data_IF_577369328824
#
_entry.id   IF_577369328824
#
_cell.length_a   1.000
_cell.length_b   1.000
_cell.length_c   1.000
_cell.angle_alpha   90.00
_cell.angle_beta   90.00
_cell.angle_gamma   90.00
#
_symmetry.space_group_name_H-M   'P 1'
#
loop_
_entity.id
_entity.type
_entity.pdbx_description
1 polymer ?
#
# COMPACT_ATOMS: atom_id res chain seq x y z
N UNK A 1 35.33 -87.15 25.59
CA UNK A 1 34.77 -86.85 24.38
C UNK A 1 33.47 -85.62 24.32
N UNK A 2 33.49 -84.46 24.32
CA UNK A 2 32.72 -83.73 24.50
C UNK A 2 32.27 -82.93 23.25
N UNK A 3 31.00 -82.91 23.40
CA UNK A 3 30.83 -81.85 21.90
C UNK A 3 29.97 -80.43 22.20
N UNK A 4 30.61 -79.72 21.52
CA UNK A 4 30.00 -78.60 21.41
C UNK A 4 29.05 -77.91 20.52
N UNK A 5 28.22 -77.45 21.01
CA UNK A 5 27.26 -76.99 19.85
C UNK A 5 27.08 -76.07 18.69
N UNK A 6 26.76 -76.12 17.71
CA UNK A 6 26.95 -75.37 16.55
C UNK A 6 26.20 -74.09 17.30
N UNK A 7 26.77 -72.92 16.92
CA UNK A 7 26.42 -71.76 16.70
C UNK A 7 25.68 -71.34 15.17
N UNK A 8 25.01 -71.06 14.63
CA UNK A 8 23.96 -70.65 13.78
C UNK A 8 24.63 -69.30 13.60
N UNK A 9 24.78 -68.49 12.93
CA UNK A 9 25.51 -67.01 12.51
C UNK A 9 24.12 -66.76 11.49
N UNK A 10 23.21 -66.31 11.53
CA UNK A 10 22.05 -65.30 11.21
C UNK A 10 22.68 -64.36 10.82
N UNK A 11 23.24 -64.23 9.93
CA UNK A 11 23.84 -63.07 8.73
C UNK A 11 22.24 -61.63 8.57
N UNK A 12 22.26 -61.07 9.57
CA UNK A 12 21.27 -59.73 9.31
C UNK A 12 21.92 -58.96 8.70
N UNK A 13 21.17 -58.90 7.42
CA UNK A 13 21.14 -58.15 6.45
C UNK A 13 20.70 -56.61 6.74
N UNK A 14 21.47 -55.28 7.29
CA UNK A 14 20.90 -54.14 7.39
C UNK A 14 20.64 -53.67 6.05
N UNK A 15 19.58 -53.12 5.92
CA UNK A 15 19.24 -52.51 4.81
C UNK A 15 19.18 -50.76 5.30
N UNK A 16 20.38 -50.21 5.03
CA UNK A 16 20.25 -48.90 4.80
C UNK A 16 18.88 -48.20 3.91
N UNK A 17 17.60 -47.92 4.07
CA UNK A 17 16.89 -46.86 3.51
C UNK A 17 17.41 -45.58 3.59
N UNK A 18 18.31 -45.12 2.36
CA UNK A 18 18.77 -44.42 2.01
C UNK A 18 17.52 -43.78 1.56
N UNK A 19 16.54 -42.61 2.51
CA UNK A 19 15.43 -41.47 2.14
C UNK A 19 16.43 -40.73 1.43
N UNK A 20 16.45 -40.66 -0.11
CA UNK A 20 16.67 -39.53 -1.15
C UNK A 20 15.32 -38.91 -0.71
N UNK A 21 15.80 -37.60 0.24
CA UNK A 21 14.70 -36.04 0.31
C UNK A 21 14.54 -35.97 -0.83
N UNK A 22 14.08 -35.57 -2.20
CA UNK A 22 13.48 -34.90 -3.11
C UNK A 22 13.43 -33.54 -2.41
N UNK A 23 14.11 -32.66 -2.05
CA UNK A 23 13.79 -31.21 -1.87
C UNK A 23 13.24 -30.75 -3.40
N UNK A 24 12.86 -30.09 -3.23
CA UNK A 24 12.18 -29.38 -4.90
C UNK A 24 13.69 -28.58 -5.73
N UNK A 25 14.30 -28.61 -5.97
CA UNK A 25 15.42 -27.77 -6.95
C UNK A 25 14.47 -26.25 -6.80
N UNK A 26 15.48 -25.61 -6.25
CA UNK A 26 14.99 -23.89 -6.43
C UNK A 26 14.65 -23.82 -8.17
N UNK A 27 13.98 -23.19 -8.39
CA UNK A 27 14.40 -22.42 -9.72
C UNK A 27 15.48 -21.86 -10.44
N UNK A 28 16.00 -22.41 -11.31
CA UNK A 28 17.49 -21.71 -11.85
C UNK A 28 16.76 -20.17 -12.24
N UNK A 29 18.04 -19.60 -11.86
CA UNK A 29 17.78 -17.91 -12.37
C UNK A 29 17.13 -17.97 -13.48
N UNK A 30 16.32 -16.89 -13.72
CA UNK A 30 15.90 -17.16 -15.25
C UNK A 30 17.18 -15.96 -16.30
N UNK A 31 17.38 -16.66 -16.86
CA UNK A 31 18.61 -15.75 -17.89
C UNK A 31 18.52 -14.05 -18.55
N UNK A 32 18.55 -13.08 -17.87
CA UNK A 32 18.11 -11.92 -18.90
C UNK A 32 19.42 -11.57 -19.73
N UNK A 33 20.69 -12.11 -19.63
CA UNK A 33 21.48 -11.86 -20.78
C UNK A 33 23.31 -12.75 -20.18
N UNK A 34 24.16 -12.90 -21.35
CA UNK A 34 25.47 -13.37 -21.47
C UNK A 34 26.33 -12.34 -21.63
N UNK A 35 27.43 -12.25 -20.53
CA UNK A 35 28.70 -11.17 -21.05
C UNK A 35 29.60 -12.51 -20.59
N UNK A 36 30.12 -12.84 -22.22
CA UNK A 36 31.38 -13.90 -21.82
C UNK A 36 31.29 -15.45 -20.99
N UNK A 37 32.00 -15.29 -19.86
CA UNK A 37 31.19 -16.27 -18.64
C UNK A 37 30.71 -15.90 -17.61
N UNK A 38 29.91 -14.42 -17.46
CA UNK A 38 29.57 -13.68 -16.25
C UNK A 38 27.96 -13.73 -17.03
N UNK A 39 26.93 -14.22 -16.26
CA UNK A 39 25.64 -13.84 -16.59
C UNK A 39 24.65 -12.46 -15.47
N UNK A 40 24.02 -12.56 -16.54
CA UNK A 40 23.03 -10.77 -15.60
C UNK A 40 21.71 -12.09 -15.89
N UNK A 41 20.77 -12.05 -14.41
CA UNK A 41 19.49 -12.55 -14.11
C UNK A 41 18.59 -11.68 -14.12
N UNK A 42 17.31 -12.26 -14.42
CA UNK A 42 16.32 -11.20 -14.55
C UNK A 42 16.12 -10.52 -13.19
N UNK A 43 16.52 -11.09 -11.87
CA UNK A 43 16.19 -10.47 -10.57
C UNK A 43 16.97 -9.40 -10.95
N UNK A 44 18.55 -9.46 -10.91
CA UNK A 44 19.25 -8.79 -11.01
C UNK A 44 18.71 -7.09 -11.60
N UNK A 45 18.53 -7.49 -13.05
CA UNK A 45 17.54 -6.10 -14.00
C UNK A 45 15.86 -5.94 -13.15
N UNK A 46 15.60 -6.99 -12.16
CA UNK A 46 14.07 -6.11 -10.99
C UNK A 46 14.74 -5.28 -10.82
N UNK A 47 15.65 -5.75 -9.72
CA UNK A 47 16.65 -5.00 -8.58
C UNK A 47 17.15 -3.71 -8.84
N UNK A 48 17.90 -3.58 -9.45
CA UNK A 48 17.94 -2.38 -10.52
C UNK A 48 17.28 -1.68 -10.58
N UNK A 49 15.91 -1.89 -11.85
CA UNK A 49 14.60 -0.97 -11.73
C UNK A 49 14.20 -0.45 -10.84
N UNK A 50 13.94 -1.45 -9.76
CA UNK A 50 13.53 -0.89 -8.38
C UNK A 50 14.11 0.02 -7.68
N UNK A 51 15.64 0.04 -7.70
CA UNK A 51 16.29 1.12 -7.26
C UNK A 51 16.64 2.37 -8.17
N UNK A 52 16.34 2.48 -9.70
CA UNK A 52 16.25 3.40 -10.31
C UNK A 52 14.88 4.25 -11.14
N UNK A 53 14.06 3.25 -11.14
CA UNK A 53 12.78 3.63 -11.57
C UNK A 53 11.74 3.12 -11.01
N UNK A 54 11.36 3.13 -9.09
CA UNK A 54 10.82 2.74 -8.64
C UNK A 54 9.37 3.18 -8.82
N UNK A 55 8.61 4.17 -9.63
CA UNK A 55 7.49 4.42 -10.01
C UNK A 55 7.22 3.23 -11.14
N UNK A 56 8.47 2.59 -11.95
CA UNK A 56 8.06 2.08 -13.50
C UNK A 56 8.02 0.76 -12.57
N UNK A 57 8.57 -0.08 -11.41
CA UNK A 57 8.63 -0.69 -10.61
C UNK A 57 7.66 -1.18 -9.94
N UNK A 58 6.60 -0.08 -9.38
CA UNK A 58 5.47 -0.57 -9.09
C UNK A 58 4.36 -0.45 -9.79
N UNK A 59 4.55 0.44 -11.10
CA UNK A 59 3.17 0.10 -12.13
C UNK A 59 3.51 -1.41 -13.08
N UNK A 60 4.32 -1.67 -12.84
CA UNK A 60 4.91 -3.05 -13.23
C UNK A 60 3.91 -4.34 -12.03
N UNK A 61 4.44 -3.86 -11.08
CA UNK A 61 3.64 -4.62 -9.71
C UNK A 61 1.96 -4.80 -9.71
N UNK A 62 1.57 -3.61 -9.44
CA UNK A 62 0.36 -3.47 -10.16
C UNK A 62 -0.34 -4.53 -11.13
N UNK A 63 0.26 -4.47 -12.69
CA UNK A 63 -0.26 -4.54 -13.61
C UNK A 63 0.09 -6.45 -13.27
N UNK A 64 1.05 -6.59 -12.63
CA UNK A 64 1.30 -8.18 -12.69
C UNK A 64 0.13 -8.46 -11.58
N UNK A 65 -0.32 -8.10 -10.60
CA UNK A 65 -1.11 -8.44 -9.04
C UNK A 65 -2.37 -7.91 -10.21
N UNK A 66 -3.37 -7.06 -10.91
CA UNK A 66 -4.40 -7.40 -11.80
C UNK A 66 -4.49 -8.16 -12.60
N UNK A 67 -3.16 -8.89 -13.66
CA UNK A 67 -3.53 -10.42 -14.49
C UNK A 67 -3.21 -11.31 -13.38
N UNK A 68 -2.63 -11.32 -11.92
CA UNK A 68 -2.88 -12.48 -11.20
C UNK A 68 -4.10 -12.81 -10.68
N UNK A 69 -4.98 -11.54 -10.12
CA UNK A 69 -6.20 -11.78 -9.46
C UNK A 69 -7.27 -11.79 -11.24
N UNK A 70 -7.20 -11.56 -11.88
CA UNK A 70 -7.92 -12.58 -12.94
C UNK A 70 -7.70 -14.07 -13.50
N UNK A 71 -6.07 -14.76 -13.47
CA UNK A 71 -5.87 -15.32 -13.19
C UNK A 71 -6.27 -16.52 -12.04
N UNK A 72 -6.37 -15.97 -11.27
CA UNK A 72 -7.07 -16.62 -9.87
C UNK A 72 -8.73 -17.01 -10.41
N UNK A 73 -9.29 -16.01 -10.46
CA UNK A 73 -10.54 -15.83 -10.98
C UNK A 73 -11.30 -17.46 -12.03
N UNK A 74 -10.34 -17.15 -13.34
CA UNK A 74 -10.40 -17.72 -14.05
C UNK A 74 -9.80 -19.25 -13.66
N UNK A 75 -9.22 -19.71 -12.83
CA UNK A 75 -8.93 -20.91 -12.28
C UNK A 75 -10.29 -21.63 -11.64
N UNK A 76 -10.86 -20.59 -10.43
CA UNK A 76 -11.58 -20.83 -9.91
C UNK A 76 -12.92 -21.09 -10.13
N UNK A 77 -13.28 -20.47 -11.61
CA UNK A 77 -14.31 -20.53 -12.38
C UNK A 77 -14.10 -21.66 -13.35
N UNK A 78 -13.33 -21.95 -13.70
CA UNK A 78 -12.65 -22.97 -14.52
C UNK A 78 -13.15 -24.76 -13.51
N UNK A 79 -12.35 -24.47 -12.31
CA UNK A 79 -12.68 -25.91 -11.53
C UNK A 79 -14.04 -26.12 -10.74
N UNK A 80 -15.14 -24.69 -10.56
CA UNK A 80 -16.03 -24.88 -10.15
C UNK A 80 -16.92 -25.74 -11.48
N UNK A 81 -16.67 -25.19 -12.62
CA UNK A 81 -17.53 -25.45 -13.64
C UNK A 81 -17.25 -27.28 -14.18
N UNK A 82 -15.64 -27.20 -13.74
CA UNK A 82 -15.40 -29.14 -14.26
C UNK A 82 -16.20 -29.74 -13.00
N UNK A 83 -15.89 -29.39 -11.49
CA UNK A 83 -16.53 -30.06 -10.28
C UNK A 83 -18.31 -30.33 -10.69
N UNK A 84 -19.06 -29.90 -11.63
CA UNK A 84 -20.31 -29.80 -11.99
C UNK A 84 -20.23 -30.40 -13.54
N UNK A 85 -19.74 -30.62 -14.49
CA UNK A 85 -19.54 -31.26 -15.44
C UNK A 85 -20.30 -30.25 -16.37
N UNK A 86 -19.70 -28.96 -16.30
CA UNK A 86 -20.21 -28.09 -17.60
C UNK A 86 -19.59 -27.07 -17.73
N UNK A 87 -19.68 -26.27 -18.76
CA UNK A 87 -18.56 -25.35 -19.06
C UNK A 87 -18.55 -24.42 -18.82
N UNK A 88 -17.35 -23.66 -18.62
CA UNK A 88 -17.68 -22.19 -17.83
C UNK A 88 -18.61 -21.67 -18.19
N UNK A 89 -18.30 -20.92 -19.37
CA UNK A 89 -19.09 -20.01 -19.76
C UNK A 89 -20.90 -20.07 -19.64
N UNK A 90 -21.45 -21.70 -19.27
CA UNK A 90 -22.31 -22.16 -18.74
C UNK A 90 -22.44 -21.95 -17.26
N UNK A 91 -21.84 -22.03 -16.43
CA UNK A 91 -21.41 -21.67 -15.17
C UNK A 91 -22.01 -20.40 -15.01
N UNK A 92 -20.93 -19.49 -15.21
CA UNK A 92 -21.13 -17.50 -15.83
C UNK A 92 -22.78 -17.50 -15.82
N UNK A 93 -23.03 -18.07 -16.89
CA UNK A 93 -24.44 -17.39 -17.81
C UNK A 93 -25.04 -17.86 -16.27
N UNK A 94 -25.50 -19.38 -15.83
CA UNK A 94 -26.65 -19.53 -14.95
C UNK A 94 -26.42 -18.64 -13.34
N UNK A 95 -25.34 -18.68 -13.15
CA UNK A 95 -24.48 -18.27 -11.83
C UNK A 95 -24.84 -16.37 -11.76
N UNK A 96 -24.40 -15.95 -12.82
CA UNK A 96 -24.41 -14.33 -12.47
C UNK A 96 -25.61 -13.83 -13.63
N UNK A 97 -25.32 -14.04 -14.92
CA UNK A 97 -26.04 -13.75 -15.90
C UNK A 97 -27.98 -13.98 -15.83
N UNK A 98 -28.24 -15.26 -15.25
CA UNK A 98 -29.61 -15.86 -15.00
C UNK A 98 -30.36 -15.13 -14.08
N UNK A 99 -29.50 -14.79 -12.85
CA UNK A 99 -29.77 -14.02 -12.04
C UNK A 99 -29.95 -12.68 -11.82
N UNK A 100 -29.85 -11.73 -12.92
CA UNK A 100 -29.70 -10.31 -12.75
C UNK A 100 -31.30 -10.20 -13.33
N UNK A 101 -31.41 -9.04 -12.16
CA UNK A 101 -33.11 -8.58 -12.29
C UNK A 101 -33.26 -7.44 -13.29
N UNK A 102 -34.10 -7.08 -14.34
CA UNK A 102 -33.96 -5.89 -15.08
C UNK A 102 -33.94 -4.84 -14.05
N UNK A 103 -33.16 -3.66 -14.48
CA UNK A 103 -33.66 -2.43 -14.32
C UNK A 103 -34.81 -1.91 -13.97
N UNK A 104 -35.65 -1.57 -13.06
CA UNK A 104 -36.72 -1.19 -12.61
C UNK A 104 -37.01 0.49 -13.44
N UNK A 105 -37.90 0.69 -13.90
CA UNK A 105 -38.56 2.49 -13.84
C UNK A 105 -37.95 3.39 -12.39
N UNK A 106 -38.56 2.32 -11.42
CA UNK A 106 -37.82 2.83 -9.90
C UNK A 106 -36.96 3.18 -9.38
N UNK A 107 -36.42 2.70 -9.93
CA UNK A 107 -34.63 2.44 -9.93
C UNK A 107 -34.66 3.44 -10.59
N UNK A 108 -34.72 3.32 -11.82
CA UNK A 108 -34.12 4.78 -12.73
C UNK A 108 -34.62 6.04 -12.29
N UNK A 109 -35.82 6.30 -11.74
CA UNK A 109 -36.18 7.86 -11.00
C UNK A 109 -35.60 7.83 -9.92
N UNK A 110 -35.36 6.97 -8.86
CA UNK A 110 -34.74 6.99 -8.17
C UNK A 110 -33.08 7.76 -7.94
N UNK A 111 -32.31 6.77 -8.96
CA UNK A 111 -30.96 7.52 -9.20
C UNK A 111 -31.11 9.01 -9.78
N UNK A 112 -32.07 9.04 -10.97
CA UNK A 112 -32.26 10.33 -11.64
C UNK A 112 -31.84 11.42 -10.33
N UNK A 113 -33.30 11.72 -8.94
CA UNK A 113 -33.39 12.49 -7.89
C UNK A 113 -32.12 12.66 -7.54
N UNK A 114 -31.93 11.05 -6.88
CA UNK A 114 -30.50 11.47 -6.35
C UNK A 114 -29.02 12.16 -6.51
N UNK A 115 -29.15 12.06 -8.54
CA UNK A 115 -27.51 12.53 -9.40
C UNK A 115 -28.18 13.82 -10.54
N UNK A 116 -29.47 14.15 -10.15
CA UNK A 116 -29.98 15.17 -10.92
C UNK A 116 -29.33 16.33 -11.63
N UNK A 117 -28.27 17.22 -10.37
CA UNK A 117 -27.23 17.84 -10.78
C UNK A 117 -25.61 17.49 -11.05
N UNK A 118 -25.27 16.48 -10.75
CA UNK A 118 -24.46 15.85 -11.69
C UNK A 118 -25.06 15.06 -13.48
N UNK A 119 -26.15 15.03 -13.59
CA UNK A 119 -26.55 15.01 -14.48
C UNK A 119 -26.96 16.25 -15.54
N UNK A 120 -26.65 17.15 -15.24
CA UNK A 120 -26.46 18.65 -15.94
C UNK A 120 -27.63 19.20 -15.84
N UNK A 121 -28.96 18.87 -14.84
CA UNK A 121 -30.43 19.16 -15.23
C UNK A 121 -31.31 18.87 -16.19
N UNK A 122 -30.17 18.12 -16.94
CA UNK A 122 -31.42 17.40 -18.07
C UNK A 122 -32.78 16.23 -17.72
N UNK A 123 -33.40 16.44 -18.15
CA UNK A 123 -34.98 16.01 -18.18
C UNK A 123 -35.08 14.58 -18.60
N UNK A 124 -35.25 14.06 -17.23
CA UNK A 124 -35.29 12.18 -16.96
C UNK A 124 -35.36 11.62 -18.56
N UNK A 125 -36.49 11.86 -19.36
CA UNK A 125 -36.29 11.42 -20.46
C UNK A 125 -35.37 11.44 -21.31
N UNK A 126 -34.92 12.65 -21.17
CA UNK A 126 -33.28 12.30 -21.76
C UNK A 126 -32.06 11.55 -21.77
N UNK A 127 -32.07 11.20 -20.19
CA UNK A 127 -31.40 10.11 -19.42
C UNK A 127 -31.70 8.92 -19.42
N UNK A 128 -32.84 8.49 -19.20
CA UNK A 128 -33.12 7.43 -18.82
C UNK A 128 -32.03 6.15 -19.33
N UNK A 129 -32.42 5.75 -20.76
CA UNK A 129 -31.42 4.78 -21.05
C UNK A 129 -30.22 4.91 -20.63
N UNK A 130 -29.75 5.97 -20.78
CA UNK A 130 -28.09 5.98 -19.94
C UNK A 130 -27.98 5.25 -18.67
N UNK A 131 -29.26 6.08 -18.23
CA UNK A 131 -29.37 5.85 -16.60
C UNK A 131 -29.35 3.90 -16.30
N UNK A 132 -30.28 3.43 -17.37
CA UNK A 132 -30.63 1.80 -17.49
C UNK A 132 -29.35 1.30 -17.55
N UNK A 133 -28.86 1.68 -18.58
CA UNK A 133 -27.44 0.57 -18.90
C UNK A 133 -26.28 0.91 -17.88
N UNK A 134 -26.70 2.01 -17.32
CA UNK A 134 -25.31 2.02 -16.38
C UNK A 134 -26.07 1.16 -15.02
N UNK A 135 -26.75 0.96 -14.42
CA UNK A 135 -27.35 0.62 -13.31
C UNK A 135 -27.44 -1.22 -13.79
N UNK A 136 -27.40 -1.39 -15.01
CA UNK A 136 -27.36 -2.46 -15.75
C UNK A 136 -26.27 -3.23 -15.70
N UNK A 137 -25.28 -2.33 -16.02
CA UNK A 137 -23.75 -2.61 -15.65
C UNK A 137 -22.94 -2.73 -14.50
N UNK A 138 -23.72 -1.81 -13.63
CA UNK A 138 -23.48 -2.14 -11.97
C UNK A 138 -23.95 -3.22 -11.23
N UNK A 139 -25.05 -3.83 -11.18
CA UNK A 139 -26.01 -5.07 -11.15
C UNK A 139 -25.30 -5.94 -11.56
N UNK A 140 -24.48 -6.29 -13.14
CA UNK A 140 -23.82 -7.51 -13.42
C UNK A 140 -22.50 -7.55 -12.96
N UNK A 141 -21.52 -6.41 -12.69
CA UNK A 141 -20.41 -5.98 -12.19
C UNK A 141 -20.59 -6.42 -10.36
N UNK A 142 -21.68 -5.84 -9.85
CA UNK A 142 -21.88 -6.45 -8.18
C UNK A 142 -22.20 -8.16 -8.35
N UNK A 143 -22.99 -8.71 -9.43
CA UNK A 143 -23.20 -9.73 -9.00
C UNK A 143 -22.15 -11.05 -9.65
N UNK A 144 -21.06 -10.56 -10.16
CA UNK A 144 -20.00 -10.44 -10.74
C UNK A 144 -19.10 -10.76 -9.41
N UNK A 145 -19.06 -9.81 -8.89
CA UNK A 145 -17.64 -9.76 -7.49
C UNK A 145 -18.59 -10.31 -6.48
N UNK A 146 -19.20 -10.47 -6.21
CA UNK A 146 -20.56 -11.63 -5.11
C UNK A 146 -20.22 -12.80 -5.94
N UNK A 147 -20.49 -13.29 -6.62
CA UNK A 147 -20.02 -14.64 -7.14
C UNK A 147 -18.92 -14.98 -7.42
N UNK A 148 -17.81 -14.12 -7.85
CA UNK A 148 -16.42 -14.64 -7.74
C UNK A 148 -15.28 -14.71 -5.91
N UNK A 149 -16.29 -13.63 -5.63
CA UNK A 149 -15.88 -13.67 -4.14
C UNK A 149 -15.76 -14.88 -3.89
N UNK A 150 -17.26 -15.20 -3.56
CA UNK A 150 -17.79 -16.29 -2.69
C UNK A 150 -16.85 -18.18 -2.94
N UNK A 151 -16.29 -17.65 -4.45
CA UNK A 151 -15.49 -18.82 -5.06
C UNK A 151 -13.87 -18.37 -4.05
N UNK A 152 -13.79 -17.78 -3.92
CA UNK A 152 -12.54 -16.97 -3.51
C UNK A 152 -12.21 -17.34 -1.86
N UNK A 153 -13.05 -16.86 -1.60
CA UNK A 153 -13.75 -17.26 0.56
C UNK A 153 -13.72 -18.61 0.64
N UNK A 154 -13.92 -19.56 -0.50
CA UNK A 154 -14.16 -21.28 -0.10
C UNK A 154 -12.93 -21.57 -0.86
N UNK A 155 -12.20 -20.96 -1.08
CA UNK A 155 -10.97 -21.20 -1.74
C UNK A 155 -9.40 -21.15 -0.74
N UNK A 156 -8.88 -21.93 -0.51
CA UNK A 156 -7.53 -21.86 -0.32
C UNK A 156 -6.26 -21.20 -1.31
N UNK A 157 -6.60 -19.72 -1.27
CA UNK A 157 -5.23 -19.29 -2.64
C UNK A 157 -4.27 -18.67 -1.08
N UNK A 158 -2.43 -18.70 -1.50
CA UNK A 158 -1.52 -18.26 -1.31
C UNK A 158 -0.97 -17.40 -2.41
N UNK A 159 -1.05 -16.23 -2.06
CA UNK A 159 -0.18 -15.46 -2.74
C UNK A 159 1.53 -15.37 -2.81
N UNK A 160 2.05 -15.49 -3.66
CA UNK A 160 3.46 -15.41 -3.22
C UNK A 160 3.94 -13.86 -4.12
N UNK A 161 3.02 -13.43 -4.74
CA UNK A 161 3.58 -12.12 -5.45
C UNK A 161 4.08 -11.17 -4.28
N UNK A 162 5.48 -11.02 -4.48
CA UNK A 162 5.75 -9.86 -3.35
C UNK A 162 5.63 -8.34 -3.73
N UNK A 163 5.21 -7.46 -3.20
CA UNK A 163 4.79 -6.47 -3.36
C UNK A 163 6.33 -5.14 -3.46
N UNK A 164 6.55 -4.67 -4.37
CA UNK A 164 7.84 -4.20 -4.02
C UNK A 164 8.08 -2.86 -2.77
N UNK A 165 9.14 -3.01 -2.33
CA UNK A 165 9.57 -2.21 -1.37
C UNK A 165 10.88 -1.25 -1.53
N UNK A 166 10.39 0.18 -1.42
CA UNK A 166 11.29 1.42 -1.78
C UNK A 166 12.02 1.36 -0.12
N UNK A 167 13.77 1.72 -0.87
CA UNK A 167 14.49 1.65 0.61
C UNK A 167 14.92 3.01 0.73
N UNK A 168 13.57 3.69 1.35
CA UNK A 168 13.87 5.03 2.23
C UNK A 168 14.85 4.99 3.00
N UNK A 169 16.16 5.84 2.92
CA UNK A 169 17.26 5.73 3.79
C UNK A 169 16.19 6.84 4.78
N UNK A 170 16.36 6.84 6.50
CA UNK A 170 16.01 7.69 7.56
C UNK A 170 16.88 7.67 8.68
N UNK A 171 16.87 9.05 8.82
CA UNK A 171 17.95 9.41 10.04
C UNK A 171 17.26 9.45 11.33
N UNK A 172 18.19 9.78 12.29
CA UNK A 172 17.67 9.74 13.65
C UNK A 172 16.96 11.36 13.67
N UNK A 173 17.90 12.21 13.05
CA UNK A 173 16.79 13.78 13.51
C UNK A 173 15.76 14.17 12.61
N UNK A 174 15.33 13.29 11.55
CA UNK A 174 13.71 13.25 11.09
C UNK A 174 12.54 13.63 12.45
N UNK A 175 11.63 14.33 11.97
CA UNK A 175 10.09 14.55 13.19
C UNK A 175 10.09 12.73 12.63
N UNK A 176 9.87 12.60 14.06
CA UNK A 176 9.12 10.69 14.32
C UNK A 176 8.49 10.63 15.73
N UNK A 177 7.77 9.86 15.60
CA UNK A 177 7.10 9.06 16.44
C UNK A 177 6.85 8.17 16.70
N UNK A 178 6.85 7.46 17.95
CA UNK A 178 7.43 5.51 18.24
C UNK A 178 8.75 5.55 18.01
N UNK A 179 9.04 4.15 18.81
CA UNK A 179 10.92 3.76 18.75
C UNK A 179 11.62 3.62 17.53
N UNK A 180 12.96 3.86 17.98
CA UNK A 180 13.74 3.93 16.11
C UNK A 180 13.71 2.99 15.88
N UNK A 181 14.05 1.47 16.81
CA UNK A 181 14.04 0.37 16.51
C UNK A 181 12.88 -0.11 16.03
N UNK A 182 11.25 -0.06 16.15
CA UNK A 182 10.23 -0.31 15.79
C UNK A 182 10.14 -0.93 14.39
N UNK A 183 9.96 -2.42 14.16
CA UNK A 183 9.89 -3.12 13.24
C UNK A 183 9.20 -2.39 11.55
N UNK A 184 8.21 -1.64 12.06
CA UNK A 184 7.61 -0.61 11.18
C UNK A 184 7.86 0.46 10.95
N UNK A 185 8.55 0.74 9.41
CA UNK A 185 8.91 1.92 9.53
C UNK A 185 7.85 2.70 8.56
N UNK A 186 6.75 3.72 8.99
CA UNK A 186 5.71 4.19 8.35
C UNK A 186 6.63 5.84 7.83
N UNK A 187 6.90 6.10 6.65
CA UNK A 187 7.29 7.28 6.22
C UNK A 187 6.13 8.04 5.53
N UNK A 188 5.63 9.45 6.16
CA UNK A 188 4.26 10.42 5.34
C UNK A 188 4.87 10.91 4.97
N UNK A 189 4.64 11.29 3.44
CA UNK A 189 4.93 12.75 2.35
C UNK A 189 3.76 13.32 2.46
N UNK A 190 3.84 14.54 3.25
CA UNK A 190 2.81 15.72 3.84
C UNK A 190 3.15 16.65 2.92
N UNK A 191 1.97 17.83 3.05
CA UNK A 191 1.49 18.86 2.71
C UNK A 191 0.88 19.60 3.77
N UNK A 192 1.23 20.34 4.56
CA UNK A 192 0.38 21.53 5.82
C UNK A 192 -0.87 22.26 5.25
N UNK A 193 -0.89 22.36 3.50
CA UNK A 193 -2.06 23.04 3.02
C UNK A 193 -3.00 22.18 2.41
N UNK A 194 -2.54 20.88 2.25
CA UNK A 194 -3.34 20.01 1.43
C UNK A 194 -4.50 19.51 2.28
N UNK A 195 -5.80 19.42 1.75
CA UNK A 195 -7.26 18.96 2.91
C UNK A 195 -6.91 17.69 2.83
N UNK A 196 -6.10 16.62 2.33
CA UNK A 196 -6.09 15.44 2.08
C UNK A 196 -5.52 14.49 2.93
N UNK A 197 -4.17 15.73 3.50
CA UNK A 197 -3.23 15.23 4.40
C UNK A 197 -4.19 16.10 6.02
N UNK A 198 -4.81 16.37 5.77
CA UNK A 198 -5.43 16.77 7.03
C UNK A 198 -6.56 15.79 7.41
N UNK A 199 -7.07 14.84 6.38
CA UNK A 199 -8.24 14.32 6.53
C UNK A 199 -7.47 12.65 7.26
N UNK A 200 -6.09 12.71 6.27
CA UNK A 200 -5.47 11.29 6.73
C UNK A 200 -5.08 11.49 8.36
N UNK A 201 -4.86 12.35 8.72
CA UNK A 201 -4.48 12.26 10.91
C UNK A 201 -5.04 11.49 11.29
N UNK A 202 -6.58 11.38 11.19
CA UNK A 202 -7.35 10.29 12.52
C UNK A 202 -6.77 9.27 11.99
N UNK A 203 -6.59 8.57 11.13
CA UNK A 203 -6.23 7.01 10.86
C UNK A 203 -4.83 6.85 11.22
N UNK A 204 -3.53 7.68 10.69
CA UNK A 204 -2.60 7.60 11.31
C UNK A 204 -2.66 7.85 12.81
N UNK A 205 -3.39 8.65 13.74
CA UNK A 205 -3.32 8.50 14.84
C UNK A 205 -4.10 6.85 15.50
N UNK A 206 -4.87 6.63 14.94
CA UNK A 206 -5.56 5.19 15.22
C UNK A 206 -4.14 4.11 14.33
N UNK A 207 -3.78 4.26 14.34
CA UNK A 207 -2.41 3.28 14.07
C UNK A 207 -1.70 3.27 14.93
N UNK A 208 -1.23 5.08 15.22
CA UNK A 208 -0.25 4.84 16.64
C UNK A 208 -0.73 4.47 17.84
N UNK A 209 -2.09 4.78 18.23
CA UNK A 209 -2.84 3.88 19.13
C UNK A 209 -2.73 2.53 19.01
N UNK A 210 -3.20 1.65 17.89
CA UNK A 210 -3.64 0.44 18.18
C UNK A 210 -2.29 -0.54 18.16
N UNK A 211 -0.99 0.11 17.33
CA UNK A 211 0.42 -0.83 17.25
C UNK A 211 1.65 -0.04 18.25
N UNK A 212 1.36 1.21 18.75
CA UNK A 212 2.35 1.51 19.72
C UNK A 212 3.86 1.55 19.70
N UNK A 213 4.50 0.64 20.13
CA UNK A 213 5.69 0.73 19.95
C UNK A 213 6.36 -0.12 18.78
N UNK A 214 5.30 -0.89 18.32
CA UNK A 214 5.54 -1.46 16.72
C UNK A 214 5.92 -0.76 15.17
N UNK A 215 5.41 0.76 15.52
CA UNK A 215 5.39 1.44 14.74
C UNK A 215 6.11 2.73 15.01
N UNK A 216 7.55 3.18 14.09
CA UNK A 216 8.02 4.78 13.78
C UNK A 216 7.47 5.53 12.35
N UNK A 217 6.38 6.47 12.72
CA UNK A 217 6.12 7.46 12.11
C UNK A 217 7.07 8.36 11.94
N UNK A 218 7.58 8.63 10.51
CA UNK A 218 8.66 9.85 10.35
C UNK A 218 8.08 10.77 8.92
N UNK A 219 7.87 12.16 8.91
CA UNK A 219 7.29 12.82 8.64
C UNK A 219 8.57 13.31 7.59
N UNK A 220 7.58 13.50 6.39
CA UNK A 220 8.69 14.49 5.65
C UNK A 220 7.29 15.69 4.64
N UNK A 221 8.27 16.60 4.09
CA UNK A 221 7.69 17.33 3.69
C UNK A 221 7.59 17.36 2.04
N UNK A 222 6.56 17.39 1.52
CA UNK A 222 6.62 17.12 0.14
C UNK A 222 5.25 18.42 -0.38
N UNK A 223 5.77 19.96 -0.24
CA UNK A 223 4.73 21.00 -0.72
C UNK A 223 4.49 21.33 -2.22
N UNK A 224 3.20 21.21 -2.56
CA UNK A 224 2.79 21.14 -3.65
C UNK A 224 2.87 22.72 -4.20
N UNK A 225 3.31 22.64 -5.39
CA UNK A 225 3.68 23.83 -6.15
C UNK A 225 1.94 24.71 -6.37
N UNK A 226 1.24 23.68 -5.99
CA UNK A 226 -0.35 24.74 -6.12
C UNK A 226 -0.82 25.25 -4.65
N UNK A 227 -0.19 24.82 -4.04
CA UNK A 227 -0.52 25.29 -2.22
C UNK A 227 1.13 26.27 -2.03
N UNK A 228 0.26 28.36 -1.97
CA UNK A 228 1.40 29.01 -1.96
C UNK A 228 1.89 28.99 -0.75
N UNK A 229 1.53 28.49 0.47
CA UNK A 229 2.22 28.97 1.76
C UNK A 229 2.80 27.45 2.48
N UNK A 230 2.87 26.15 1.72
CA UNK A 230 3.36 24.85 2.15
C UNK A 230 4.41 25.05 2.51
N UNK A 231 5.13 25.38 1.41
CA UNK A 231 6.64 25.13 1.84
C UNK A 231 7.30 26.12 2.96
N UNK A 232 6.50 27.53 3.01
CA UNK A 232 7.01 28.22 4.33
C UNK A 232 6.25 27.60 5.58
N UNK A 233 5.34 26.80 5.47
CA UNK A 233 4.97 25.99 6.41
C UNK A 233 5.56 25.04 6.62
N UNK A 234 6.28 24.19 5.79
CA UNK A 234 6.91 23.38 6.22
C UNK A 234 8.28 23.78 6.95
N UNK A 235 8.79 24.65 6.26
CA UNK A 235 10.16 25.42 6.97
C UNK A 235 10.16 25.95 8.20
N UNK A 236 8.95 26.37 8.68
CA UNK A 236 8.40 26.45 9.97
C UNK A 236 7.72 25.68 10.97
N UNK A 237 7.75 24.25 10.00
CA UNK A 237 7.60 23.22 11.10
C UNK A 237 9.13 22.41 11.83
N UNK A 238 9.88 22.98 10.90
CA UNK A 238 11.75 22.58 11.04
C UNK A 238 12.17 23.46 12.01
N UNK A 239 11.59 24.62 12.16
CA UNK A 239 12.16 25.30 13.03
C UNK A 239 11.43 25.18 14.32
N UNK A 240 10.19 24.72 14.54
CA UNK A 240 9.60 24.26 15.85
C UNK A 240 10.46 23.02 15.86
N UNK A 241 11.13 22.19 15.28
CA UNK A 241 11.24 21.26 15.57
C UNK A 241 12.53 21.34 15.92
N UNK A 242 13.64 22.71 16.08
CA UNK A 242 14.13 22.81 16.89
C UNK A 242 14.52 23.07 18.26
N UNK A 243 13.24 23.54 18.27
CA UNK A 243 12.98 23.53 20.20
C UNK A 243 11.87 22.55 20.42
N UNK A 244 12.17 21.46 19.95
CA UNK A 244 11.61 20.23 20.30
C UNK A 244 10.23 19.90 20.25
N UNK A 245 9.53 20.94 19.65
CA UNK A 245 7.91 21.31 19.45
C UNK A 245 7.55 20.54 18.57
N UNK A 246 8.12 20.09 17.18
CA UNK A 246 7.41 19.75 15.87
C UNK A 246 5.93 19.30 15.81
N UNK A 247 5.87 17.91 16.69
CA UNK A 247 4.51 17.54 16.74
C UNK A 247 3.37 18.68 17.20
N UNK A 248 3.59 19.40 18.33
CA UNK A 248 2.66 20.60 18.65
C UNK A 248 2.41 21.38 17.72
N UNK A 249 3.64 21.92 16.94
CA UNK A 249 3.51 22.84 15.83
C UNK A 249 2.63 22.24 14.41
N UNK A 250 3.21 20.94 14.21
CA UNK A 250 2.29 20.30 12.82
C UNK A 250 0.89 20.02 13.48
N UNK A 251 0.49 19.83 14.95
CA UNK A 251 -1.24 19.86 14.37
C UNK A 251 -1.27 21.20 14.36
N UNK A 252 -1.28 22.13 15.05
CA UNK A 252 -1.78 23.44 15.04
C UNK A 252 -1.21 23.65 13.53
N UNK A 253 -0.61 23.49 12.23
CA UNK A 253 -0.56 24.05 11.26
C UNK A 253 -1.82 23.27 10.54
N UNK A 254 -2.11 21.59 11.03
CA UNK A 254 -3.48 21.21 10.05
C UNK A 254 -4.72 21.71 10.64
N UNK A 255 -4.89 22.07 12.26
CA UNK A 255 -6.12 22.67 12.94
C UNK A 255 -6.25 24.00 11.48
N UNK A 256 -5.27 24.56 11.25
CA UNK A 256 -5.55 25.65 10.36
C UNK A 256 -4.85 26.03 9.37
N UNK A 257 -5.07 24.97 8.43
CA UNK A 257 -4.39 24.73 7.09
C UNK A 257 -4.97 25.93 6.13
N UNK A 258 -5.86 26.66 6.46
CA UNK A 258 -6.20 28.48 5.31
C UNK A 258 -6.01 29.15 5.83
N UNK A 259 -4.46 29.21 6.89
CA UNK A 259 -4.39 30.22 7.53
C UNK A 259 -3.15 29.90 7.91
N UNK A 260 -2.00 29.74 7.15
CA UNK A 260 -0.46 29.68 6.80
C UNK A 260 0.08 31.18 6.53
N UNK A 261 -0.21 31.86 6.44
CA UNK A 261 0.66 33.76 6.20
C UNK A 261 1.78 33.09 7.04
N UNK A 262 3.05 33.96 6.46
CA UNK A 262 3.83 34.02 7.80
C UNK A 262 3.57 34.57 8.84
N UNK A 263 2.22 35.71 8.72
CA UNK A 263 2.02 36.53 10.51
C UNK A 263 1.52 35.28 11.08
N UNK A 264 0.77 34.06 10.63
CA UNK A 264 0.03 33.06 11.05
C UNK A 264 1.05 32.16 12.01
N UNK A 265 2.16 31.62 10.84
CA UNK A 265 2.86 30.93 11.58
C UNK A 265 3.77 31.16 12.57
N UNK A 266 3.97 32.61 12.82
CA UNK A 266 5.07 33.45 14.00
C UNK A 266 3.76 33.28 14.84
N UNK A 267 2.56 33.42 15.27
CA UNK A 267 1.57 33.82 15.98
C UNK A 267 1.20 32.28 16.25
N UNK A 268 1.13 31.32 15.89
CA UNK A 268 0.91 29.71 16.20
C UNK A 268 1.94 29.39 17.02
N UNK A 269 3.42 29.66 16.63
CA UNK A 269 4.81 29.61 17.41
C UNK A 269 4.58 30.05 18.57
N UNK A 270 4.05 31.10 18.78
CA UNK A 270 3.79 32.04 20.45
C UNK A 270 2.52 31.24 21.08
N UNK A 271 1.64 30.69 20.57
CA UNK A 271 0.20 30.08 20.99
C UNK A 271 1.00 29.05 21.65
N UNK A 272 1.78 28.58 21.37
CA UNK A 272 2.09 26.76 21.72
C UNK A 272 3.04 27.00 22.85
N UNK A 273 3.85 27.79 22.86
CA UNK A 273 5.27 28.56 23.73
C UNK A 273 6.03 28.53 23.18
N UNK A 274 6.49 29.21 21.89
CA UNK A 274 8.08 28.36 21.31
C UNK A 274 8.31 30.11 21.61
N UNK A 275 9.66 30.13 21.54
CA UNK A 275 10.19 31.15 21.90
C UNK A 275 10.03 32.27 20.44
N UNK A 276 9.56 32.71 20.46
CA UNK A 276 8.76 33.13 19.18
C UNK A 276 10.05 34.21 18.66
N UNK A 277 10.68 34.78 19.19
CA UNK A 277 12.19 35.52 18.70
C UNK A 277 13.26 34.85 17.85
N UNK A 278 13.53 33.51 18.52
CA UNK A 278 14.05 31.98 17.58
C UNK A 278 13.68 31.72 16.67
N UNK A 279 12.13 31.61 16.62
CA UNK A 279 11.58 30.78 16.10
C UNK A 279 11.61 31.71 14.76
N UNK A 280 11.53 33.12 14.53
CA UNK A 280 11.28 34.21 13.70
C UNK A 280 12.53 34.05 12.84
N UNK A 281 13.76 34.24 13.80
CA UNK A 281 15.16 34.17 13.55
C UNK A 281 15.11 33.04 12.58
N UNK A 282 14.97 31.93 12.97
CA UNK A 282 14.97 30.77 12.05
C UNK A 282 14.34 30.95 10.80
N UNK A 283 13.11 31.24 10.69
CA UNK A 283 11.94 31.12 9.59
C UNK A 283 12.82 32.03 8.43
N UNK A 284 13.51 33.34 8.98
CA UNK A 284 13.37 34.68 8.29
C UNK A 284 15.23 33.65 7.70
N UNK A 285 15.65 33.03 7.99
CA UNK A 285 17.03 32.71 7.74
C UNK A 285 16.81 31.89 6.76
N UNK A 286 15.89 31.51 6.41
CA UNK A 286 15.64 29.89 5.50
C UNK A 286 16.57 28.75 5.62
N UNK A 287 16.86 28.56 6.79
CA UNK A 287 18.02 27.75 7.00
C UNK A 287 17.75 26.35 6.42
N UNK A 288 16.32 25.85 6.24
CA UNK A 288 15.68 24.18 6.28
C UNK A 288 15.01 24.58 4.49
N UNK A 289 14.93 25.38 3.73
CA UNK A 289 14.62 25.54 2.99
C UNK A 289 15.34 24.16 1.56
N UNK A 290 16.70 23.87 2.34
CA UNK A 290 17.22 22.42 1.61
C UNK A 290 17.08 21.52 1.99
N UNK A 291 16.37 21.63 3.52
CA UNK A 291 15.70 20.31 4.18
C UNK A 291 14.63 20.07 3.46
N UNK A 292 13.76 20.60 3.22
CA UNK A 292 12.61 20.72 2.45
C UNK A 292 12.60 20.42 0.77
N UNK A 293 13.75 20.74 0.52
CA UNK A 293 13.51 20.49 -0.84
C UNK A 293 14.15 18.82 -1.25
N UNK A 294 15.17 18.44 0.10
CA UNK A 294 15.91 17.12 -0.25
C UNK A 294 14.39 16.31 0.29
N UNK A 295 13.70 16.98 0.99
CA UNK A 295 12.66 15.91 1.28
C UNK A 295 11.63 15.46 0.17
N UNK A 296 11.62 16.93 -0.56
CA UNK A 296 10.95 16.83 -1.70
C UNK A 296 11.73 16.13 -3.61
N UNK A 297 12.80 16.06 -3.45
CA UNK A 297 13.24 15.36 -4.23
C UNK A 297 12.93 13.95 -4.17
N UNK A 298 13.27 13.57 -2.42
CA UNK A 298 13.36 12.13 -2.18
C UNK A 298 11.81 11.78 -2.58
N UNK A 299 10.70 12.13 -2.40
CA UNK A 299 9.46 12.08 -2.54
C UNK A 299 9.19 11.64 -3.98
N UNK A 300 9.83 12.53 -5.35
CA UNK A 300 9.83 12.80 -6.10
C UNK A 300 10.35 11.27 -6.59
N UNK A 301 11.56 11.53 -6.08
CA UNK A 301 12.45 9.74 -6.29
C UNK A 301 11.62 8.54 -6.36
N UNK A 302 10.51 8.30 -5.47
CA UNK A 302 10.09 7.24 -4.99
C UNK A 302 8.87 7.63 -5.82
N UNK A 303 8.62 8.18 -6.74
CA UNK A 303 7.21 8.49 -7.52
C UNK A 303 6.05 8.86 -6.56
N UNK A 304 5.81 9.51 -5.60
CA UNK A 304 5.12 10.86 -5.23
C UNK A 304 4.69 11.86 -6.02
N UNK A 305 3.73 11.77 -6.51
CA UNK A 305 2.91 12.90 -7.50
C UNK A 305 1.98 13.48 -6.62
N UNK A 306 1.74 13.73 -5.33
CA UNK A 306 0.34 14.37 -4.52
C UNK A 306 0.88 14.01 -3.03
N UNK A 307 -0.40 14.25 -2.41
CA UNK A 307 -0.10 14.27 -1.18
C UNK A 307 -1.37 13.76 -0.31
N UNK A 308 -1.47 13.23 0.75
CA UNK A 308 -0.51 12.34 1.58
C UNK A 308 -0.10 11.36 0.68
N UNK A 309 1.07 10.75 0.80
CA UNK A 309 1.48 9.66 0.03
C UNK A 309 2.88 8.62 1.75
N UNK A 310 2.13 7.62 1.54
CA UNK A 310 2.87 6.93 2.86
C UNK A 310 3.69 5.50 2.32
N UNK A 311 4.38 5.35 2.90
CA UNK A 311 5.59 4.11 3.03
C UNK A 311 5.53 3.27 3.99
N UNK A 312 4.74 1.92 3.82
CA UNK A 312 4.62 1.51 5.24
C UNK A 312 6.08 0.39 4.83
N UNK A 313 7.21 0.28 5.46
CA UNK A 313 8.67 -0.63 5.24
C UNK A 313 8.27 -0.76 3.96
N UNK A 314 8.44 0.32 3.22
CA UNK A 314 9.11 0.63 2.11
C UNK A 314 7.34 0.43 1.00
N UNK A 315 6.33 -0.12 1.37
CA UNK A 315 5.29 -0.59 0.34
C UNK A 315 4.48 0.79 0.24
N UNK A 316 4.49 1.30 -0.57
CA UNK A 316 3.54 2.83 -0.86
C UNK A 316 1.97 2.20 -0.50
N UNK A 317 1.57 3.23 -0.20
CA UNK A 317 0.34 3.74 -0.26
C UNK A 317 -0.17 4.92 -0.04
N UNK A 318 -0.64 5.53 -0.99
CA UNK A 318 -1.35 6.55 -1.15
C UNK A 318 -2.56 7.36 -1.44
N UNK A 319 -2.43 8.92 -0.94
CA UNK A 319 -3.70 9.26 -0.16
C UNK A 319 -4.24 9.11 0.79
N UNK A 320 -5.05 9.80 1.23
CA UNK A 320 -5.78 9.78 2.46
C UNK A 320 -6.97 8.53 2.54
N UNK A 321 -6.38 7.39 2.85
CA UNK A 321 -6.74 5.81 2.78
C UNK A 321 -7.47 5.48 4.70
N UNK A 322 -8.28 5.24 4.88
CA UNK A 322 -8.95 4.51 6.14
C UNK A 322 -8.07 3.55 6.90
N UNK A 323 -8.30 3.64 8.35
CA UNK A 323 -7.41 2.64 9.16
C UNK A 323 -7.24 1.41 8.57
N UNK A 324 -8.11 0.93 8.54
CA UNK A 324 -8.00 -0.74 7.42
C UNK A 324 -7.31 -0.66 6.22
N UNK A 325 -6.74 0.17 6.04
CA UNK A 325 -6.06 0.22 4.39
C UNK A 325 -4.29 0.03 5.33
N UNK A 326 -3.90 1.08 5.86
CA UNK A 326 -2.96 0.92 7.17
C UNK A 326 -2.75 -0.54 7.46
N UNK A 327 -4.17 -0.64 8.14
CA UNK A 327 -3.87 -1.87 9.19
C UNK A 327 -3.70 -3.53 8.55
N UNK A 328 -3.99 -3.46 6.91
CA UNK A 328 -3.92 -4.58 6.69
C UNK A 328 -2.24 -4.57 5.92
N UNK A 329 -1.77 -3.83 5.06
CA UNK A 329 -0.49 -3.23 5.25
C UNK A 329 0.66 -4.08 6.28
N UNK A 330 -0.05 -3.09 7.71
CA UNK A 330 1.26 -3.45 8.78
C UNK A 330 0.76 -4.37 9.25
N UNK A 331 0.10 -5.54 9.58
CA UNK A 331 -0.04 -6.91 9.74
C UNK A 331 0.30 -7.58 9.17
N UNK A 332 0.35 -7.89 7.64
CA UNK A 332 1.31 -8.25 6.38
C UNK A 332 2.44 -8.05 6.33
N UNK A 333 3.63 -6.67 6.67
CA UNK A 333 4.84 -6.98 6.92
C UNK A 333 4.86 -7.17 8.42
N UNK A 334 4.37 -7.43 9.69
CA UNK A 334 4.56 -8.01 10.79
C UNK A 334 4.92 -9.46 10.84
N UNK A 335 3.71 -9.72 9.87
CA UNK A 335 3.70 -11.37 9.34
C UNK A 335 4.90 -11.84 9.06
N UNK A 336 5.46 -10.72 8.12
CA UNK A 336 6.50 -11.13 7.32
C UNK A 336 8.21 -11.17 7.95
N UNK A 337 7.89 -10.29 9.11
CA UNK A 337 9.42 -10.28 9.89
C UNK A 337 9.29 -11.04 10.70
N UNK A 338 7.87 -11.78 11.04
CA UNK A 338 8.39 -13.04 12.16
C UNK A 338 8.62 -13.93 11.17
N UNK A 339 8.34 -14.52 9.83
CA UNK A 339 8.17 -15.46 9.17
C UNK A 339 9.68 -15.38 8.76
N UNK A 340 10.44 -14.44 8.40
CA UNK A 340 11.62 -14.33 8.32
C UNK A 340 12.53 -14.29 9.37
N UNK A 341 12.03 -14.07 10.38
CA UNK A 341 13.21 -14.42 11.33
C UNK A 341 13.93 -13.05 11.29
N UNK A 342 13.44 -11.45 11.09
CA UNK A 342 14.76 -10.21 11.18
C UNK A 342 13.82 -9.29 12.37
#
# INVERSE_FOLDING_TARGET
>A
VIRLPRQNLVLGAIFALVTISCAPKAPEPELAAQINSDTITLEQVDARLQESEPEAWQSLFEARQRALAFLIDEQLLQEKASKEGIERDSLVRREVLDQLAAVSDSAINLFYEQNRQRLGGQDLVTVQERIRQYLASENHRSAWLGYVGGLRDAADIQVVLEPPRAVIAVGGDEPSQGPLDAPILLVEYSDFECPYCGRAKPALRQVLEEYGDKVRLVFRDFPLSIHPNARLAAEASLCAQEQDRFWDYHDVLFEHQRELRPVDLSRYATDIGLDGTAFDACLESGRFADAVSDDLKSGEHFGVTGTPAFFINGRRLTGAQPFAAFQQIIDDELERIERVGL
#
